data_IF_270926849275
#
_entry.id   IF_270926849275
#
_cell.length_a   1.000
_cell.length_b   1.000
_cell.length_c   1.000
_cell.angle_alpha   90.00
_cell.angle_beta   90.00
_cell.angle_gamma   90.00
#
_symmetry.space_group_name_H-M   'P 1'
#
loop_
_entity.id
_entity.type
_entity.pdbx_description
1 polymer ?
#
# COMPACT_ATOMS: atom_id res chain seq x y z
N UNK A 1 -19.11 14.93 25.50
CA UNK A 1 -19.32 15.37 24.58
C UNK A 1 -19.74 14.40 23.09
N UNK A 2 -20.89 13.89 23.43
CA UNK A 2 -21.34 13.03 22.16
C UNK A 2 -20.87 13.51 20.96
N UNK A 3 -20.13 12.45 20.56
CA UNK A 3 -20.12 12.54 18.75
C UNK A 3 -20.81 11.78 18.36
N UNK A 4 -22.61 12.03 18.06
CA UNK A 4 -23.20 11.90 17.53
C UNK A 4 -24.08 13.30 16.37
N UNK A 5 -23.19 13.68 15.28
CA UNK A 5 -23.71 14.35 14.44
C UNK A 5 -22.98 14.28 13.20
N UNK A 6 -22.59 13.40 12.53
CA UNK A 6 -22.21 13.64 10.85
C UNK A 6 -23.65 12.77 9.91
N UNK A 7 -24.15 13.81 9.21
CA UNK A 7 -24.02 14.01 8.56
C UNK A 7 -23.49 13.76 7.38
N UNK A 8 -23.20 12.46 6.97
CA UNK A 8 -21.81 11.80 6.17
C UNK A 8 -22.51 13.19 4.51
N UNK A 9 -21.66 13.69 4.53
CA UNK A 9 -21.50 14.38 2.65
C UNK A 9 -20.90 12.97 2.31
N UNK A 10 -21.81 12.62 1.04
CA UNK A 10 -21.09 11.46 -0.11
C UNK A 10 -20.31 12.34 -1.18
N UNK A 11 -18.99 11.86 -1.01
CA UNK A 11 -18.29 13.05 -2.17
C UNK A 11 -18.25 11.81 -3.18
N UNK A 12 -17.99 11.80 -4.35
CA UNK A 12 -17.55 11.25 -5.86
C UNK A 12 -16.71 11.47 -5.93
N UNK A 13 -15.92 11.18 -6.27
CA UNK A 13 -14.20 10.88 -6.51
C UNK A 13 -14.31 10.33 -7.81
N UNK A 14 -13.94 10.77 -9.15
CA UNK A 14 -14.15 9.77 -10.24
C UNK A 14 -12.45 9.25 -10.54
N UNK A 15 -13.13 8.21 -10.85
CA UNK A 15 -11.68 7.12 -11.41
C UNK A 15 -11.66 6.41 -12.51
N UNK A 16 -10.92 7.27 -13.24
CA UNK A 16 -10.69 6.53 -15.26
C UNK A 16 -9.95 5.30 -14.82
N UNK A 17 -10.14 4.37 -15.40
CA UNK A 17 -8.99 3.21 -15.84
C UNK A 17 -8.49 2.70 -17.06
N UNK A 18 -7.59 2.32 -17.41
CA UNK A 18 -7.40 2.26 -18.87
C UNK A 18 -6.45 1.01 -18.72
N UNK A 19 -7.25 0.29 -19.23
CA UNK A 19 -6.37 -1.21 -19.51
C UNK A 19 -6.10 -1.73 -21.03
N UNK A 20 -4.69 -2.31 -20.45
CA UNK A 20 -4.03 -2.61 -21.83
C UNK A 20 -3.30 -4.53 -21.52
N UNK A 21 -4.12 -4.94 -22.36
CA UNK A 21 -3.77 -6.76 -22.37
C UNK A 21 -2.56 -6.73 -23.32
N UNK A 22 -1.70 -7.60 -22.84
CA UNK A 22 -0.47 -8.15 -23.94
C UNK A 22 -0.10 -9.82 -23.59
N UNK A 23 -0.49 -10.72 -23.73
CA UNK A 23 -0.03 -11.93 -23.91
C UNK A 23 -0.89 -12.25 -22.13
N UNK A 24 0.04 -12.55 -21.42
CA UNK A 24 0.17 -12.97 -20.27
C UNK A 24 -0.23 -11.53 -18.93
N UNK A 25 0.48 -10.12 -19.75
CA UNK A 25 0.29 -9.20 -18.75
C UNK A 25 -0.47 -8.81 -19.09
N UNK A 26 -1.32 -7.52 -18.09
CA UNK A 26 -2.12 -6.61 -18.34
C UNK A 26 -1.80 -4.81 -17.51
N UNK A 27 -1.43 -4.16 -18.04
CA UNK A 27 -1.24 -2.77 -17.44
C UNK A 27 -2.56 -2.51 -17.47
N UNK A 28 -2.39 -1.52 -16.33
CA UNK A 28 -3.59 -0.61 -15.68
C UNK A 28 -2.95 0.47 -15.56
N UNK A 29 -3.73 1.69 -15.85
CA UNK A 29 -3.44 2.95 -16.06
C UNK A 29 -4.31 3.49 -14.95
N UNK A 30 -3.86 4.41 -14.03
CA UNK A 30 -4.84 5.07 -13.03
C UNK A 30 -5.38 6.44 -12.79
N UNK A 31 -6.29 7.16 -13.71
CA UNK A 31 -6.25 8.64 -13.42
C UNK A 31 -7.17 8.72 -12.44
N UNK A 32 -6.89 9.20 -11.23
CA UNK A 32 -7.82 10.13 -10.01
C UNK A 32 -7.87 10.90 -10.11
N UNK A 33 -8.68 11.97 -10.04
CA UNK A 33 -8.95 13.37 -9.97
C UNK A 33 -9.38 13.41 -8.13
N UNK A 34 -8.68 14.07 -7.34
CA UNK A 34 -9.33 14.43 -6.10
C UNK A 34 -9.70 15.84 -6.11
N UNK A 35 -9.87 16.63 -7.57
CA UNK A 35 -10.22 17.71 -7.05
C UNK A 35 -11.64 18.05 -6.04
N UNK A 36 -12.90 17.22 -6.55
CA UNK A 36 -13.75 17.24 -5.85
C UNK A 36 -13.63 17.75 -4.18
N UNK A 37 -12.74 16.81 -3.52
CA UNK A 37 -12.32 16.92 -2.40
C UNK A 37 -11.75 18.72 -2.06
N UNK A 38 -11.28 19.52 -2.76
CA UNK A 38 -10.78 20.44 -2.64
C UNK A 38 -11.88 21.23 -1.88
N UNK A 39 -13.56 21.28 -2.25
CA UNK A 39 -14.23 22.07 -1.73
C UNK A 39 -14.05 21.60 0.39
N UNK A 40 -14.16 20.26 0.18
CA UNK A 40 -14.27 20.06 1.74
C UNK A 40 -12.98 20.22 2.17
N UNK A 41 -12.09 20.42 1.69
CA UNK A 41 -10.81 20.54 2.07
C UNK A 41 -10.39 21.86 2.22
N UNK A 42 -11.22 22.58 1.67
CA UNK A 42 -11.47 24.60 1.90
C UNK A 42 -11.35 24.93 2.98
N UNK A 43 -12.29 24.18 3.86
CA UNK A 43 -12.23 24.63 5.29
C UNK A 43 -11.52 24.22 6.11
N UNK A 44 -10.49 23.74 5.60
CA UNK A 44 -9.30 23.26 6.41
C UNK A 44 -8.18 24.26 5.59
N UNK A 45 -8.21 25.37 5.11
CA UNK A 45 -7.68 26.24 4.83
C UNK A 45 -5.90 25.54 3.92
N UNK A 46 -4.98 26.26 4.89
CA UNK A 46 -3.50 25.81 5.16
C UNK A 46 -3.29 24.63 5.93
N UNK A 47 -4.18 23.86 6.67
CA UNK A 47 -4.58 22.68 8.03
C UNK A 47 -4.79 21.59 7.07
N UNK A 48 -5.34 21.74 5.68
CA UNK A 48 -5.88 20.27 4.71
C UNK A 48 -5.09 19.06 5.01
N UNK A 49 -5.89 18.24 5.86
CA UNK A 49 -5.28 16.94 5.88
C UNK A 49 -4.65 16.09 4.73
N UNK A 50 -3.30 15.96 4.78
CA UNK A 50 -2.50 14.79 3.75
C UNK A 50 -3.45 13.99 3.60
N UNK A 51 -3.71 12.84 2.18
CA UNK A 51 -4.00 11.61 1.67
C UNK A 51 -2.85 10.87 3.03
N UNK A 52 -3.51 9.57 3.80
CA UNK A 52 -2.06 8.69 3.97
C UNK A 52 -1.53 8.28 2.59
N UNK A 53 -2.10 7.93 1.53
CA UNK A 53 -1.49 6.78 0.47
C UNK A 53 -2.56 7.15 -0.51
N UNK A 54 -1.92 7.01 -2.10
CA UNK A 54 -2.39 6.53 -2.97
C UNK A 54 -1.82 5.34 -3.76
N UNK A 55 -2.74 4.27 -4.49
CA UNK A 55 -2.14 3.33 -4.77
C UNK A 55 -3.44 2.29 -4.69
N UNK A 56 -3.20 0.99 -4.96
CA UNK A 56 -4.14 -0.21 -5.55
C UNK A 56 -4.24 -1.38 -4.76
N UNK A 57 -5.17 -1.69 -4.02
CA UNK A 57 -5.33 -2.27 -3.03
C UNK A 57 -5.52 -3.70 -4.19
N UNK A 58 -4.91 -5.21 -3.71
CA UNK A 58 -5.25 -6.53 -4.15
C UNK A 58 -5.90 -7.40 -3.07
N UNK A 59 -7.02 -7.09 -2.79
CA UNK A 59 -7.90 -8.66 -2.24
C UNK A 59 -7.46 -10.02 -2.79
N UNK A 60 -6.60 -10.86 -2.25
CA UNK A 60 -6.50 -12.26 -2.56
C UNK A 60 -6.61 -13.51 -1.96
N UNK A 61 -6.71 -14.21 -2.36
CA UNK A 61 -7.05 -15.46 -1.47
C UNK A 61 -5.81 -15.52 -0.07
N UNK A 62 -6.54 -16.64 1.00
CA UNK A 62 -5.45 -16.56 2.40
C UNK A 62 -4.11 -17.15 1.43
N UNK A 63 -3.87 -18.18 1.10
CA UNK A 63 -2.87 -19.01 0.51
C UNK A 63 -1.91 -18.36 -0.37
N UNK A 64 -2.17 -16.94 -0.91
CA UNK A 64 -1.07 -15.99 -0.98
C UNK A 64 -0.26 -15.60 -0.44
N UNK A 65 0.68 -16.58 0.15
CA UNK A 65 1.48 -16.69 1.98
C UNK A 65 2.96 -16.08 1.26
N UNK A 66 3.31 -15.94 -0.02
CA UNK A 66 4.93 -15.96 -0.01
C UNK A 66 5.06 -14.35 -1.02
N UNK A 67 5.73 -13.09 -0.24
CA UNK A 67 6.06 -12.34 -1.13
C UNK A 67 7.20 -12.13 -1.60
N UNK A 68 8.13 -11.58 -2.57
CA UNK A 68 9.26 -10.86 -2.81
C UNK A 68 9.14 -9.73 -3.54
N UNK A 69 10.69 -9.17 -3.25
CA UNK A 69 10.30 -7.62 -3.70
C UNK A 69 12.08 -7.37 -4.24
N UNK A 70 11.98 -6.59 -5.41
CA UNK A 70 13.27 -5.16 -5.18
C UNK A 70 12.84 -4.16 -4.77
N UNK A 71 13.12 -3.97 -3.89
CA UNK A 71 13.80 -2.84 -2.98
C UNK A 71 13.81 -2.54 -1.55
N UNK A 72 13.19 -1.50 -0.69
CA UNK A 72 14.29 -1.85 0.31
C UNK A 72 13.41 -2.85 1.11
N UNK A 73 15.12 -3.32 2.80
CA UNK A 73 14.58 -4.13 3.24
C UNK A 73 15.69 -4.76 3.98
N UNK A 74 15.61 -6.10 5.04
CA UNK A 74 14.40 -7.04 4.80
C UNK A 74 13.28 -5.88 5.88
N UNK A 75 13.65 -5.22 6.81
CA UNK A 75 12.96 -4.72 7.84
C UNK A 75 11.96 -3.60 7.02
N UNK A 76 11.23 -3.57 8.24
CA UNK A 76 9.86 -2.29 8.04
C UNK A 76 10.62 -1.53 7.58
N UNK A 77 10.59 -0.45 6.59
CA UNK A 77 10.75 0.85 6.03
C UNK A 77 9.77 1.71 5.78
N UNK A 78 9.55 3.32 5.21
CA UNK A 78 8.81 4.28 4.95
C UNK A 78 9.64 5.36 4.29
N UNK A 79 8.88 6.09 3.64
CA UNK A 79 9.42 7.23 2.96
C UNK A 79 10.26 8.42 3.67
N UNK A 80 10.32 8.15 4.93
CA UNK A 80 10.91 9.20 5.58
C UNK A 80 11.73 8.48 6.70
N UNK A 81 11.82 7.25 6.69
CA UNK A 81 12.49 6.15 7.39
C UNK A 81 12.83 5.03 6.70
N UNK A 82 13.53 5.25 5.38
CA UNK A 82 14.59 4.40 4.64
C UNK A 82 15.92 3.99 4.24
N UNK A 83 16.45 5.05 4.93
CA UNK A 83 18.06 5.35 5.19
C UNK A 83 18.50 3.81 5.72
N UNK A 84 18.08 3.01 6.66
CA UNK A 84 18.82 1.89 7.17
C UNK A 84 18.42 0.37 6.43
N UNK A 85 17.64 0.51 5.48
CA UNK A 85 17.04 -0.71 4.70
C UNK A 85 17.72 -0.56 3.24
N UNK A 86 18.49 -1.60 2.90
CA UNK A 86 19.53 -1.56 1.30
C UNK A 86 18.55 -1.98 0.57
N UNK A 87 18.92 -1.64 -0.42
CA UNK A 87 17.84 -1.93 -1.60
C UNK A 87 18.50 -3.21 -2.50
N UNK A 88 17.96 -4.51 -2.15
CA UNK A 88 18.71 -5.68 -3.42
C UNK A 88 16.65 -6.21 -3.49
N UNK A 89 17.04 -7.57 -3.44
CA UNK A 89 15.65 -8.79 -3.75
C UNK A 89 16.17 -8.85 -2.69
N UNK A 90 15.00 -9.17 -2.00
CA UNK A 90 14.04 -9.60 -1.07
C UNK A 90 12.78 -10.84 -1.24
N UNK A 91 12.64 -11.68 0.21
CA UNK A 91 11.64 -12.54 0.40
C UNK A 91 11.52 -12.65 1.62
N UNK A 92 9.96 -12.90 1.74
CA UNK A 92 9.60 -12.89 3.31
C UNK A 92 8.14 -14.02 2.96
N UNK A 93 7.60 -14.44 4.14
CA UNK A 93 6.12 -14.67 3.86
C UNK A 93 5.04 -13.55 4.64
N UNK A 94 3.89 -13.74 4.04
CA UNK A 94 3.13 -12.78 4.41
C UNK A 94 3.15 -12.23 5.89
N UNK A 95 3.04 -13.59 6.52
CA UNK A 95 2.61 -13.74 7.88
C UNK A 95 4.15 -12.87 8.69
N UNK A 96 5.21 -13.09 8.41
CA UNK A 96 6.05 -12.33 8.90
C UNK A 96 6.41 -11.47 8.47
N UNK A 97 5.88 -10.43 7.94
CA UNK A 97 5.68 -9.32 7.45
C UNK A 97 4.93 -8.22 8.51
N UNK A 98 4.60 -8.38 9.14
CA UNK A 98 3.34 -8.05 10.29
C UNK A 98 4.31 -7.76 11.33
N UNK A 99 4.70 -6.62 12.09
CA UNK A 99 4.65 -5.89 13.07
C UNK A 99 4.00 -6.17 14.31
N UNK A 100 4.34 -6.54 15.15
CA UNK A 100 3.14 -6.61 16.22
C UNK A 100 3.46 -5.29 17.38
N UNK A 101 2.91 -4.06 16.78
CA UNK A 101 2.95 -2.97 17.72
C UNK A 101 1.91 -3.01 19.01
N UNK A 102 2.48 -2.42 20.00
CA UNK A 102 1.14 -2.39 21.17
C UNK A 102 0.03 -1.95 20.78
N UNK A 103 -0.13 -1.09 20.17
CA UNK A 103 -1.70 -0.77 19.21
C UNK A 103 -1.67 -1.28 18.21
N UNK A 104 -2.81 -1.76 17.58
CA UNK A 104 -2.65 -2.34 16.45
C UNK A 104 -2.97 -1.32 15.42
N UNK A 105 -1.77 -0.88 13.85
CA UNK A 105 -1.71 0.31 13.76
C UNK A 105 -1.50 -0.34 12.35
N UNK A 106 -1.11 0.30 10.42
CA UNK A 106 -0.29 0.30 9.77
C UNK A 106 1.23 -0.34 10.13
N UNK A 107 1.33 -1.31 9.62
CA UNK A 107 2.71 -1.67 9.42
C UNK A 107 3.29 -2.66 8.21
N UNK A 108 5.01 -3.05 8.50
CA UNK A 108 5.39 -3.78 7.50
C UNK A 108 4.99 -3.35 5.78
N UNK A 109 5.18 -2.03 5.66
CA UNK A 109 5.55 -1.24 4.83
C UNK A 109 7.00 -1.66 4.64
N UNK A 110 7.35 -1.64 3.26
CA UNK A 110 8.34 -1.77 2.58
C UNK A 110 8.56 -0.68 1.19
N UNK A 111 9.80 0.49 1.72
CA UNK A 111 9.79 1.42 0.53
C UNK A 111 10.31 1.35 -0.37
N UNK A 112 10.32 2.67 -1.46
CA UNK A 112 10.98 2.44 -2.72
C UNK A 112 11.52 0.57 -4.12
N UNK A 113 9.80 0.45 -4.23
CA UNK A 113 9.78 -0.81 -4.58
C UNK A 113 9.78 -1.02 -6.69
N UNK A 114 10.95 -1.75 -6.86
CA UNK A 114 10.43 -1.41 -8.51
C UNK A 114 9.88 -3.01 -9.18
N UNK A 115 9.66 -3.49 -8.27
CA UNK A 115 8.79 -5.05 -8.62
C UNK A 115 8.67 -5.55 -7.31
N UNK A 116 7.46 -6.01 -7.35
CA UNK A 116 6.59 -7.12 -6.06
C UNK A 116 6.61 -8.60 -7.25
N UNK A 117 6.60 -9.43 -6.58
CA UNK A 117 5.86 -11.12 -6.49
C UNK A 117 5.34 -11.65 -5.60
N UNK A 118 3.89 -11.86 -5.51
CA UNK A 118 3.48 -12.59 -4.77
C UNK A 118 3.18 -14.03 -5.08
N UNK A 119 3.22 -15.09 -4.66
CA UNK A 119 3.15 -16.54 -4.62
C UNK A 119 1.94 -17.05 -3.87
N UNK A 120 1.16 -18.00 -4.46
CA UNK A 120 0.35 -19.12 -3.78
C UNK A 120 1.35 -20.42 -3.86
N UNK A 121 0.84 -21.05 -2.50
CA UNK A 121 1.53 -21.92 -2.22
C UNK A 121 0.80 -22.96 -2.65
N UNK A 122 -0.55 -22.83 -2.74
CA UNK A 122 -1.86 -23.84 -3.18
C UNK A 122 -1.69 -24.44 -4.31
N UNK A 123 -1.40 -23.15 -5.25
CA UNK A 123 -1.77 -23.66 -6.69
C UNK A 123 -0.20 -23.28 -7.37
N UNK A 124 0.94 -22.54 -6.98
CA UNK A 124 2.06 -22.50 -7.45
C UNK A 124 1.93 -21.67 -8.49
N UNK A 125 1.08 -20.50 -8.21
CA UNK A 125 0.67 -19.29 -9.20
C UNK A 125 1.62 -18.02 -8.81
N UNK A 126 2.11 -17.26 -9.66
CA UNK A 126 2.54 -16.11 -9.45
C UNK A 126 1.80 -14.99 -9.78
N UNK A 127 1.47 -13.72 -8.98
CA UNK A 127 1.81 -12.54 -9.14
C UNK A 127 2.61 -11.52 -9.04
N UNK A 128 3.22 -11.34 -10.30
CA UNK A 128 4.47 -10.12 -10.37
C UNK A 128 3.91 -8.75 -10.66
N UNK A 129 4.08 -7.59 -10.09
CA UNK A 129 3.99 -6.20 -10.58
C UNK A 129 4.88 -5.09 -10.35
N UNK A 130 4.66 -4.41 -11.09
CA UNK A 130 5.87 -3.28 -11.30
C UNK A 130 5.27 -2.17 -11.81
N UNK A 131 5.35 -0.60 -11.31
CA UNK A 131 5.36 0.37 -12.13
C UNK A 131 5.53 0.57 -13.77
N UNK A 132 4.30 0.89 -14.44
CA UNK A 132 4.16 1.00 -15.68
C UNK A 132 5.46 2.40 -16.42
N UNK A 133 5.88 3.24 -15.70
CA UNK A 133 6.77 4.30 -15.47
C UNK A 133 8.32 3.83 -15.62
N UNK A 134 9.42 4.06 -15.66
CA UNK A 134 10.79 3.70 -15.18
C UNK A 134 10.42 4.06 -13.72
N UNK A 135 9.91 4.22 -12.65
CA UNK A 135 9.51 4.49 -11.34
C UNK A 135 9.66 3.35 -10.36
N UNK A 136 9.32 3.63 -9.12
CA UNK A 136 8.78 2.55 -8.23
C UNK A 136 8.05 3.02 -7.70
N UNK A 137 7.43 1.70 -6.90
CA UNK A 137 5.98 2.08 -5.76
C UNK A 137 6.41 2.72 -4.88
N UNK A 138 5.93 3.80 -4.36
CA UNK A 138 6.81 4.19 -3.09
C UNK A 138 7.00 3.74 -1.86
N UNK A 139 5.92 2.71 -1.78
CA UNK A 139 5.74 1.55 -0.66
C UNK A 139 5.18 0.37 -1.02
N UNK A 140 4.99 -0.56 -0.79
CA UNK A 140 4.63 -1.57 -0.74
C UNK A 140 4.18 -2.67 0.46
N UNK A 141 3.24 -3.10 0.43
CA UNK A 141 2.15 -3.95 1.90
C UNK A 141 1.90 -5.00 1.45
N UNK A 142 2.18 -6.35 2.44
CA UNK A 142 1.15 -7.58 2.79
C UNK A 142 1.15 -7.54 4.20
N UNK A 143 -0.58 -7.88 3.95
CA UNK A 143 -1.24 -8.53 5.39
C UNK A 143 -2.01 -9.09 4.99
N UNK A 144 -2.15 -10.31 6.40
CA UNK A 144 -3.56 -11.23 6.44
C UNK A 144 -4.48 -10.31 7.17
N UNK A 145 -4.37 -9.14 7.36
CA UNK A 145 -5.52 -8.43 8.03
C UNK A 145 -6.01 -6.76 7.33
N UNK A 146 -7.11 -6.58 7.75
CA UNK A 146 -7.58 -5.66 6.56
C UNK A 146 -7.63 -4.26 7.40
N UNK A 147 -7.33 -2.91 6.58
CA UNK A 147 -6.90 -1.78 7.26
C UNK A 147 -7.70 -1.49 8.68
N UNK A 148 -8.89 -1.78 8.42
CA UNK A 148 -10.38 -1.64 8.91
C UNK A 148 -9.98 -2.44 10.16
N UNK A 149 -9.47 -3.58 9.91
CA UNK A 149 -9.59 -4.21 11.56
C UNK A 149 -8.26 -3.32 12.45
N UNK A 150 -7.39 -3.27 11.69
CA UNK A 150 -6.25 -3.09 12.75
C UNK A 150 -6.83 -1.13 12.73
N UNK A 151 -7.69 -0.57 12.11
CA UNK A 151 -7.75 1.04 12.94
C UNK A 151 -8.70 0.79 14.10
N UNK A 152 -9.93 0.23 13.77
CA UNK A 152 -10.92 -0.51 15.42
C UNK A 152 -10.21 -1.39 15.90
N UNK A 153 -9.43 -1.87 16.37
CA UNK A 153 -8.72 -2.82 17.08
C UNK A 153 -7.43 -2.27 18.24
N UNK A 154 -7.70 -1.76 19.22
CA UNK A 154 -6.98 -1.46 20.44
C UNK A 154 -5.88 -2.58 21.17
N UNK A 155 -6.07 -3.46 20.65
CA UNK A 155 -5.29 -4.74 21.30
C UNK A 155 -4.83 -5.89 20.07
N UNK A 156 -4.29 -6.75 20.11
CA UNK A 156 -4.16 -7.91 19.21
C UNK A 156 -5.04 -9.11 19.77
N UNK A 157 -5.64 -8.86 20.37
CA UNK A 157 -6.46 -10.28 20.94
C UNK A 157 -7.71 -10.02 20.31
N UNK A 158 -7.92 -8.50 20.22
CA UNK A 158 -9.24 -7.69 19.27
C UNK A 158 -9.40 -8.17 17.74
N UNK A 159 -7.86 -8.23 17.02
CA UNK A 159 -8.02 -8.44 15.54
C UNK A 159 -7.73 -10.17 15.08
N UNK A 160 -8.95 -9.88 13.79
CA UNK A 160 -8.47 -11.59 13.26
C UNK A 160 -7.96 -11.34 12.11
N UNK A 161 -7.63 -12.02 11.28
CA UNK A 161 -7.31 -12.45 9.93
C UNK A 161 -8.34 -12.11 9.14
N UNK A 162 -7.97 -11.58 8.21
CA UNK A 162 -9.57 -11.51 6.90
C UNK A 162 -9.99 -13.00 6.57
N UNK A 163 -8.72 -13.76 6.28
CA UNK A 163 -9.56 -14.67 5.21
C UNK A 163 -8.73 -14.45 4.03
N UNK A 164 -7.84 -13.25 4.22
CA UNK A 164 -7.75 -12.86 2.57
C UNK A 164 -6.22 -12.61 3.03
N UNK A 165 -5.43 -12.08 1.75
CA UNK A 165 -4.18 -11.38 1.76
C UNK A 165 -4.43 -10.22 0.93
N UNK A 166 -4.27 -9.10 2.02
CA UNK A 166 -4.28 -7.42 1.36
C UNK A 166 -2.92 -7.87 0.75
N UNK A 167 -2.63 -7.48 -0.23
CA UNK A 167 -1.48 -6.35 -1.33
C UNK A 167 -1.84 -5.21 -1.75
N UNK A 168 -0.98 -4.33 -1.27
CA UNK A 168 -0.86 -2.81 -1.29
C UNK A 168 -0.12 -2.71 -2.20
N UNK A 169 -0.10 -1.50 -3.15
CA UNK A 169 0.78 -1.14 -4.12
C UNK A 169 1.02 0.21 -4.01
N UNK A 170 1.30 0.76 -3.29
CA UNK A 170 1.61 2.51 -3.15
C UNK A 170 2.17 3.54 -4.50
N UNK A 171 1.86 3.85 -5.36
CA UNK A 171 2.21 5.20 -6.13
C UNK A 171 2.74 6.21 -5.28
N UNK A 172 1.73 6.60 -4.50
CA UNK A 172 2.51 7.58 -3.19
C UNK A 172 1.82 6.88 -1.73
N UNK A 173 2.55 7.50 -0.67
CA UNK A 173 2.24 6.87 0.65
C UNK A 173 2.83 8.00 1.47
N UNK A 174 2.15 8.37 2.64
CA UNK A 174 2.57 9.52 3.21
C UNK A 174 3.67 8.96 4.79
N UNK A 175 4.67 9.82 5.09
CA UNK A 175 5.86 9.52 5.73
C UNK A 175 5.16 9.41 7.31
N UNK A 176 5.66 8.16 7.99
CA UNK A 176 5.46 8.45 9.51
C UNK A 176 5.47 9.42 10.74
N UNK A 177 7.03 10.31 10.06
CA UNK A 177 6.68 11.50 10.72
C UNK A 177 7.41 11.25 12.23
N UNK A 178 7.34 11.97 13.54
CA UNK A 178 7.68 11.59 14.68
C UNK A 178 9.01 12.22 15.31
N UNK A 179 8.60 13.68 14.66
CA UNK A 179 9.49 14.71 15.21
C UNK A 179 9.13 15.24 16.83
N UNK A 180 7.40 14.77 17.32
CA UNK A 180 7.01 15.02 18.53
C UNK A 180 5.61 13.57 18.38
N UNK A 181 5.31 13.40 19.25
CA UNK A 181 3.70 12.16 19.22
C UNK A 181 2.67 12.81 19.51
N UNK A 182 2.54 14.17 19.38
CA UNK A 182 1.44 15.12 19.57
C UNK A 182 0.96 16.34 18.85
N UNK A 183 1.49 16.33 17.72
CA UNK A 183 1.25 17.51 16.72
C UNK A 183 1.36 16.58 15.20
N UNK A 184 0.89 16.65 14.24
CA UNK A 184 1.46 16.49 12.92
C UNK A 184 2.95 16.91 12.53
N UNK A 185 3.67 16.38 12.16
CA UNK A 185 5.06 15.95 12.32
C UNK A 185 5.84 15.31 11.30
N UNK A 186 5.05 14.92 9.69
CA UNK A 186 5.22 13.97 8.75
C UNK A 186 6.05 15.93 8.08
N UNK A 187 7.39 15.99 7.26
CA UNK A 187 7.97 16.81 6.73
C UNK A 187 7.23 16.87 5.38
N UNK A 188 7.55 17.72 4.90
CA UNK A 188 6.71 18.81 3.31
C UNK A 188 6.56 17.89 2.35
N UNK A 189 8.02 17.00 2.05
CA UNK A 189 8.26 16.50 0.77
C UNK A 189 8.20 14.67 0.94
N UNK A 190 7.51 14.00 2.23
CA UNK A 190 7.06 13.01 2.28
C UNK A 190 4.95 13.13 3.11
N UNK A 191 4.59 14.31 2.58
CA UNK A 191 2.81 14.53 2.48
C UNK A 191 2.21 13.66 1.24
N UNK A 192 1.08 14.04 1.15
CA UNK A 192 0.51 13.10 -0.56
C UNK A 192 -0.78 14.03 -0.19
N UNK A 193 -0.37 15.23 -1.13
CA UNK A 193 -1.29 16.54 -1.13
C UNK A 193 -2.80 15.59 -1.96
N UNK A 194 -3.42 16.74 -1.84
CA UNK A 194 -5.37 16.33 -2.16
C UNK A 194 -5.18 16.54 -3.52
N UNK A 195 -4.52 16.36 -4.69
CA UNK A 195 -4.56 16.76 -5.74
C UNK A 195 -4.59 15.52 -7.29
N UNK A 196 -5.08 15.58 -8.00
CA UNK A 196 -4.66 14.65 -9.51
C UNK A 196 -3.72 13.53 -9.29
N UNK A 197 -3.97 12.72 -9.11
CA UNK A 197 -2.94 11.41 -9.22
C UNK A 197 -3.06 10.86 -10.68
N UNK A 198 -1.80 10.34 -11.47
CA UNK A 198 -1.97 9.65 -12.55
C UNK A 198 -0.72 8.82 -12.56
N UNK A 199 -1.05 7.40 -12.11
CA UNK A 199 -0.08 6.07 -12.32
C UNK A 199 -0.70 4.68 -13.16
N UNK A 200 0.48 4.18 -13.27
CA UNK A 200 0.34 3.26 -14.25
C UNK A 200 1.17 1.58 -13.61
N UNK A 201 -0.02 0.82 -13.43
CA UNK A 201 0.46 -1.08 -12.61
C UNK A 201 0.39 -1.69 -13.65
N UNK A 202 1.78 -2.91 -14.58
CA UNK A 202 1.85 -3.79 -15.22
C UNK A 202 1.61 -4.72 -14.40
N UNK A 203 0.92 -5.78 -14.38
CA UNK A 203 0.41 -6.95 -13.75
C UNK A 203 0.38 -8.44 -14.53
N UNK A 204 1.32 -9.13 -14.23
CA UNK A 204 1.30 -10.44 -14.70
C UNK A 204 1.24 -11.76 -14.18
N UNK A 205 0.16 -12.66 -14.46
CA UNK A 205 -0.05 -13.61 -13.86
C UNK A 205 0.55 -15.04 -14.68
N UNK A 206 1.30 -15.68 -13.62
CA UNK A 206 2.10 -17.09 -14.50
C UNK A 206 2.35 -18.14 -13.16
N UNK A 207 1.87 -19.63 -13.94
CA UNK A 207 2.69 -20.39 -12.83
C UNK A 207 3.89 -20.30 -12.65
N UNK A 208 4.41 -20.45 -11.17
CA UNK A 208 5.50 -20.92 -11.24
C UNK A 208 6.70 -22.31 -12.34
N UNK A 209 7.53 -21.92 -12.67
CA UNK A 209 8.42 -22.66 -13.00
C UNK A 209 9.87 -23.24 -12.42
N UNK A 210 10.08 -24.14 -11.38
CA UNK A 210 11.26 -24.55 -10.67
C UNK A 210 12.32 -23.99 -11.50
N UNK A 211 13.04 -23.12 -10.53
CA UNK A 211 14.03 -23.00 -11.29
C UNK A 211 14.96 -23.72 -11.59
N UNK A 212 15.41 -24.35 -12.44
CA UNK A 212 16.46 -25.65 -13.04
C UNK A 212 17.96 -24.68 -12.43
N UNK A 213 18.38 -25.02 -11.36
CA UNK A 213 19.57 -24.23 -10.99
C UNK A 213 20.41 -25.58 -11.91
N UNK A 214 21.09 -25.43 -12.80
CA UNK A 214 22.34 -26.08 -13.71
C UNK A 214 23.48 -25.88 -12.86
#
# INVERSE_FOLDING_TARGET
>A
MSWDERGGGEISIPLAMTYTITGDSFGVHYDVDLSPLRHVLSCYGKSAPSLPRVGVEMELPDHWSELSWLGCGPHECYPDRMAGAPKRMWRSAVKDMQVKYIVPSECGGRASVRRVEIRSERTGTRIKCWPMASGEFELINASHYSQDALEEAKHWSEVSPSGSTHLFLDHRHMGVGGDDSWSPTVHKEYLVPPKAYSFGTWIKLSKHQPTTVT
#
